data_IF_542724823640
#
_entry.id   IF_542724823640
#
_cell.length_a   1.000
_cell.length_b   1.000
_cell.length_c   1.000
_cell.angle_alpha   90.00
_cell.angle_beta   90.00
_cell.angle_gamma   90.00
#
_symmetry.space_group_name_H-M   'P 1'
#
loop_
_entity.id
_entity.type
_entity.pdbx_description
1 polymer ?
#
# COMPACT_ATOMS: atom_id res chain seq x y z
N UNK A 1 11.70 6.23 -11.94
CA UNK A 1 12.71 6.42 -11.83
C UNK A 1 13.59 7.78 -13.12
N UNK A 2 13.78 6.68 -13.96
CA UNK A 2 14.30 6.87 -15.21
C UNK A 2 13.76 7.92 -15.51
N UNK A 3 12.25 8.30 -15.80
CA UNK A 3 11.01 9.21 -16.56
C UNK A 3 10.93 9.97 -15.70
N UNK A 4 10.90 10.25 -14.44
CA UNK A 4 10.46 11.45 -13.77
C UNK A 4 10.67 12.71 -13.96
N UNK A 5 10.01 13.45 -14.26
CA UNK A 5 10.18 15.05 -14.22
C UNK A 5 9.98 14.93 -12.84
N UNK A 6 11.13 16.59 -12.24
CA UNK A 6 11.87 16.87 -12.92
C UNK A 6 13.49 16.21 -13.07
N UNK A 7 14.14 16.67 -13.64
CA UNK A 7 15.57 15.79 -14.13
C UNK A 7 16.73 16.35 -12.52
N UNK A 8 17.56 15.15 -12.54
CA UNK A 8 18.15 14.78 -11.28
C UNK A 8 18.70 15.94 -10.52
N UNK A 9 18.74 17.24 -11.11
CA UNK A 9 18.84 18.31 -10.64
C UNK A 9 18.57 19.10 -9.57
N UNK A 10 16.91 18.31 -9.18
CA UNK A 10 16.08 18.82 -7.98
C UNK A 10 16.02 17.77 -7.25
N UNK A 11 17.09 16.77 -7.28
CA UNK A 11 17.11 15.99 -6.36
C UNK A 11 16.97 16.09 -4.89
N UNK A 12 18.02 17.16 -4.58
CA UNK A 12 18.04 17.98 -3.23
C UNK A 12 16.72 17.91 -2.16
N UNK A 13 16.02 18.33 -3.00
CA UNK A 13 14.38 18.57 -2.01
C UNK A 13 13.41 17.19 -1.91
N UNK A 14 14.02 15.73 -2.54
CA UNK A 14 14.08 14.98 -2.03
C UNK A 14 14.51 14.29 -1.12
N UNK A 15 16.04 14.16 -1.55
CA UNK A 15 16.73 14.33 0.17
C UNK A 15 16.29 14.66 1.34
N UNK A 16 16.10 16.52 1.25
CA UNK A 16 15.91 16.77 2.60
C UNK A 16 14.14 15.96 2.77
N UNK A 17 13.18 15.76 2.31
CA UNK A 17 12.31 15.00 2.51
C UNK A 17 12.30 14.17 3.20
N UNK A 18 12.98 13.06 2.66
CA UNK A 18 13.47 11.86 3.26
C UNK A 18 14.12 12.18 4.71
N UNK A 19 15.25 13.05 4.27
CA UNK A 19 15.91 12.96 6.16
C UNK A 19 14.76 13.67 6.78
N UNK A 20 14.07 14.57 6.58
CA UNK A 20 12.86 15.17 7.74
C UNK A 20 12.07 13.95 8.02
N UNK A 21 11.67 12.95 6.90
CA UNK A 21 11.05 11.84 7.24
C UNK A 21 11.69 10.85 8.35
N UNK A 22 12.61 10.87 7.85
CA UNK A 22 13.62 9.78 8.83
C UNK A 22 13.80 10.06 10.52
N UNK A 23 13.99 11.68 10.85
CA UNK A 23 14.39 12.28 11.93
C UNK A 23 13.22 12.07 12.32
N UNK A 24 11.87 12.37 11.66
CA UNK A 24 10.40 12.60 12.24
C UNK A 24 10.23 10.92 12.94
N UNK A 25 10.41 10.11 12.26
CA UNK A 25 10.52 8.96 12.67
C UNK A 25 11.34 8.36 13.68
N UNK A 26 12.25 8.77 13.87
CA UNK A 26 13.35 8.55 14.49
C UNK A 26 12.29 8.76 15.98
N UNK A 27 12.29 10.26 16.12
CA UNK A 27 11.98 10.81 17.61
C UNK A 27 10.52 10.26 18.01
N UNK A 28 10.01 9.81 16.79
CA UNK A 28 8.43 8.75 17.50
C UNK A 28 8.85 7.24 18.12
N UNK A 29 9.91 6.83 17.20
CA UNK A 29 10.21 5.67 18.13
C UNK A 29 11.03 5.99 19.23
N UNK A 30 11.37 6.82 19.52
CA UNK A 30 12.35 7.20 20.51
C UNK A 30 11.70 7.44 21.59
N UNK A 31 10.37 7.92 21.50
CA UNK A 31 9.05 8.20 22.62
C UNK A 31 8.22 7.21 22.80
N UNK A 32 8.30 5.42 21.34
CA UNK A 32 7.30 4.58 21.78
C UNK A 32 8.00 3.68 22.70
N UNK A 33 7.11 2.74 23.69
CA UNK A 33 7.29 1.81 24.18
C UNK A 33 7.78 0.45 23.75
N UNK A 34 8.92 -0.19 24.04
CA UNK A 34 9.68 -1.31 23.71
C UNK A 34 8.47 -2.12 22.74
N UNK A 35 8.69 -2.69 21.66
CA UNK A 35 7.79 -3.23 21.12
C UNK A 35 7.60 -4.76 21.96
N UNK A 36 6.03 -5.11 21.73
CA UNK A 36 5.57 -5.88 22.43
C UNK A 36 6.28 -7.34 21.58
N UNK A 37 6.22 -8.60 22.36
CA UNK A 37 6.40 -9.83 21.48
C UNK A 37 6.01 -10.34 20.81
N UNK A 38 4.83 -9.87 20.11
CA UNK A 38 3.59 -10.06 19.19
C UNK A 38 3.83 -8.95 17.67
N UNK A 39 4.73 -7.82 18.32
CA UNK A 39 5.52 -6.75 17.66
C UNK A 39 6.55 -6.98 16.74
N UNK A 40 7.09 -7.76 17.64
CA UNK A 40 8.69 -8.03 17.10
C UNK A 40 8.68 -8.68 15.61
N UNK A 41 8.19 -10.10 15.17
CA UNK A 41 8.20 -10.05 13.73
C UNK A 41 7.53 -8.71 12.61
N UNK A 42 6.96 -7.88 13.27
CA UNK A 42 6.48 -6.98 12.40
C UNK A 42 7.46 -5.97 12.32
N UNK A 43 8.15 -5.39 13.02
CA UNK A 43 9.22 -4.75 13.15
C UNK A 43 10.36 -5.72 12.66
N UNK A 44 10.59 -6.58 12.57
CA UNK A 44 11.59 -7.35 11.71
C UNK A 44 11.33 -7.30 9.99
N UNK A 45 10.50 -7.32 9.66
CA UNK A 45 9.61 -7.01 8.17
C UNK A 45 9.62 -6.01 8.08
N UNK A 46 9.78 -4.60 8.89
CA UNK A 46 9.88 -3.54 8.73
C UNK A 46 11.52 -3.05 8.64
N UNK A 47 12.18 -3.78 9.18
CA UNK A 47 13.46 -3.76 8.65
C UNK A 47 14.13 -3.96 7.50
N UNK A 48 13.78 -5.02 6.67
CA UNK A 48 13.69 -5.93 5.81
C UNK A 48 13.66 -5.29 4.73
N UNK A 49 12.35 -4.84 5.07
CA UNK A 49 11.40 -3.75 3.51
C UNK A 49 12.51 -2.41 4.11
N UNK A 50 12.78 -1.80 4.79
CA UNK A 50 13.85 -0.59 4.88
C UNK A 50 14.85 -0.98 3.76
N UNK A 51 15.54 -1.89 4.36
CA UNK A 51 17.01 -2.37 3.88
C UNK A 51 16.79 -2.43 2.26
N UNK A 52 15.45 -3.18 1.91
CA UNK A 52 15.59 -3.24 0.16
C UNK A 52 15.22 -1.81 -0.08
N UNK A 53 14.39 -0.71 0.62
CA UNK A 53 14.10 0.21 -0.08
C UNK A 53 15.61 1.23 0.39
N UNK A 54 16.50 0.81 1.36
CA UNK A 54 17.96 1.35 1.14
C UNK A 54 19.10 1.40 -0.31
N UNK A 55 18.79 -0.20 -0.47
CA UNK A 55 19.34 -0.66 -1.17
C UNK A 55 18.91 0.11 -2.77
N UNK A 56 17.66 0.15 -3.16
CA UNK A 56 17.46 0.42 -4.45
C UNK A 56 17.52 2.15 -4.39
N UNK A 57 17.06 2.51 -3.10
CA UNK A 57 17.52 4.40 -2.99
C UNK A 57 18.28 4.95 -3.26
N UNK A 58 19.78 4.74 -2.42
CA UNK A 58 20.50 5.02 -2.18
C UNK A 58 21.54 5.01 -3.48
N UNK A 59 21.87 4.34 -4.48
CA UNK A 59 22.07 4.06 -5.56
C UNK A 59 21.87 5.58 -7.00
N UNK A 60 20.70 5.85 -6.31
CA UNK A 60 19.75 7.09 -6.88
C UNK A 60 19.80 8.06 -6.38
N UNK A 61 20.98 8.50 -5.21
CA UNK A 61 21.27 9.87 -4.82
C UNK A 61 22.21 10.45 -5.56
N UNK A 62 22.64 11.57 -5.69
CA UNK A 62 23.72 12.61 -6.27
C UNK A 62 24.82 11.98 -5.09
N UNK A 63 24.64 11.69 -3.83
CA UNK A 63 25.55 11.04 -2.86
C UNK A 63 24.57 9.91 -1.94
N UNK A 64 25.31 9.19 -1.57
CA UNK A 64 24.70 7.87 -0.38
C UNK A 64 24.40 8.62 0.58
N UNK A 65 23.28 8.29 1.26
CA UNK A 65 22.64 9.23 2.54
C UNK A 65 22.92 8.26 3.45
N UNK A 66 23.84 8.75 4.62
CA UNK A 66 23.84 7.78 5.25
C UNK A 66 22.91 7.50 6.45
N UNK A 67 22.14 8.42 6.56
CA UNK A 67 21.14 8.29 7.83
C UNK A 67 20.12 7.56 7.01
N UNK A 68 19.83 6.72 5.96
CA UNK A 68 19.16 5.36 5.05
C UNK A 68 19.60 4.18 6.13
N UNK A 69 20.93 3.60 6.28
CA UNK A 69 21.66 2.72 6.81
C UNK A 69 21.37 2.79 8.20
N UNK A 70 21.71 3.79 8.79
CA UNK A 70 21.67 4.36 10.39
C UNK A 70 20.10 3.99 10.98
N UNK A 71 19.83 4.32 10.05
CA UNK A 71 18.07 4.18 10.77
C UNK A 71 17.81 2.71 10.44
N UNK A 72 17.80 1.74 9.91
CA UNK A 72 18.03 0.74 9.97
C UNK A 72 18.77 -0.42 10.80
N UNK A 73 19.89 0.31 11.63
CA UNK A 73 20.29 -0.13 12.57
C UNK A 73 19.47 0.14 13.72
N UNK A 74 18.91 1.08 13.88
CA UNK A 74 18.16 1.53 14.86
C UNK A 74 16.75 1.09 15.07
N UNK A 75 16.48 0.68 14.00
CA UNK A 75 15.19 -0.54 13.95
C UNK A 75 15.59 -1.77 14.55
N UNK A 76 16.72 -2.24 13.85
CA UNK A 76 17.26 -3.21 14.62
C UNK A 76 17.70 -3.25 15.80
N UNK A 77 18.39 -2.77 15.85
CA UNK A 77 19.00 -2.30 17.99
C UNK A 77 17.18 -2.16 18.80
N UNK A 78 15.95 -1.58 18.28
CA UNK A 78 14.86 -1.99 18.85
C UNK A 78 14.72 -3.12 19.17
N UNK A 79 14.33 -3.98 17.44
CA UNK A 79 13.71 -5.52 17.90
C UNK A 79 14.85 -6.27 18.76
N UNK A 80 16.53 -5.97 18.40
CA UNK A 80 16.97 -7.08 19.90
C UNK A 80 17.32 -6.30 21.28
N UNK A 81 16.61 -5.41 21.44
CA UNK A 81 16.68 -4.83 22.88
C UNK A 81 15.27 -5.10 23.22
N UNK A 82 14.37 -5.85 22.42
CA UNK A 82 13.11 -6.10 22.64
C UNK A 82 12.63 -7.67 23.11
N UNK A 83 13.90 -8.23 22.31
CA UNK A 83 14.15 -9.69 22.73
C UNK A 83 14.58 -9.50 24.04
N UNK A 84 13.83 -10.98 24.94
CA UNK A 84 14.36 -10.94 26.61
C UNK A 84 15.97 -11.78 25.92
N UNK A 85 17.46 -10.79 26.37
CA UNK A 85 18.00 -11.39 26.10
C UNK A 85 18.53 -12.29 27.13
N UNK A 86 18.51 -13.92 26.33
CA UNK A 86 19.90 -14.51 26.62
C UNK A 86 20.59 -14.31 26.10
N UNK A 87 21.87 -13.55 26.64
CA UNK A 87 23.28 -13.74 26.69
C UNK A 87 23.69 -15.17 26.57
N UNK A 88 24.30 -15.68 25.06
CA UNK A 88 25.57 -15.89 25.47
C UNK A 88 25.57 -16.37 23.57
N UNK A 89 26.95 -16.45 23.25
CA UNK A 89 28.17 -16.64 22.21
C UNK A 89 28.02 -18.00 21.57
N UNK A 90 27.68 -18.69 20.72
CA UNK A 90 28.56 -19.56 19.87
C UNK A 90 27.62 -21.43 20.13
N UNK A 91 28.03 -21.59 19.06
CA UNK A 91 27.68 -23.16 18.37
C UNK A 91 26.45 -24.27 18.76
N UNK A 92 26.18 -24.45 17.50
CA UNK A 92 25.93 -25.89 17.22
C UNK A 92 24.39 -26.47 17.73
N UNK A 93 23.47 -27.18 16.75
CA UNK A 93 23.25 -28.80 17.08
C UNK A 93 21.19 -28.41 16.85
N UNK A 94 21.34 -28.72 15.82
CA UNK A 94 19.85 -29.38 14.63
C UNK A 94 19.04 -29.89 15.47
N UNK A 95 17.97 -30.78 15.20
CA UNK A 95 16.38 -30.33 15.74
C UNK A 95 15.37 -31.12 16.47
N UNK A 96 14.73 -31.18 17.26
CA UNK A 96 13.58 -31.88 17.51
C UNK A 96 12.37 -31.59 18.42
N UNK A 97 11.76 -31.61 17.05
CA UNK A 97 10.01 -31.38 16.88
C UNK A 97 9.12 -31.95 18.38
N UNK A 98 7.83 -30.91 17.94
CA UNK A 98 7.00 -31.30 19.06
C UNK A 98 6.01 -29.62 18.85
N UNK A 99 4.60 -29.93 17.65
CA UNK A 99 3.66 -28.68 18.01
C UNK A 99 2.86 -29.48 19.29
N UNK A 100 1.80 -28.64 19.57
CA UNK A 100 0.67 -27.97 18.34
C UNK A 100 -0.13 -26.64 18.76
N UNK A 101 -0.17 -26.08 17.71
CA UNK A 101 -1.59 -25.75 17.89
C UNK A 101 -2.09 -24.71 19.00
N UNK A 102 -2.15 -23.15 19.20
CA UNK A 102 -3.27 -22.66 19.28
C UNK A 102 -3.44 -21.19 18.50
N UNK A 103 -4.45 -21.41 17.31
CA UNK A 103 -4.57 -20.60 16.51
C UNK A 103 -5.83 -19.10 17.35
N UNK A 104 -5.01 -18.37 17.67
CA UNK A 104 -6.22 -16.94 18.11
C UNK A 104 -6.59 -16.48 16.98
N UNK A 105 -7.21 -16.54 16.59
CA UNK A 105 -7.97 -15.59 15.27
C UNK A 105 -7.94 -14.23 15.90
N UNK A 106 -6.71 -13.57 15.35
CA UNK A 106 -7.26 -11.76 15.00
C UNK A 106 -8.01 -11.66 14.10
N UNK A 107 -8.78 -11.30 13.79
CA UNK A 107 -9.48 -10.72 12.73
C UNK A 107 -9.36 -9.28 12.03
N UNK A 108 -7.97 -9.66 11.76
CA UNK A 108 -7.51 -8.06 10.91
C UNK A 108 -7.37 -8.94 9.12
N UNK A 109 -8.36 -8.96 8.26
CA UNK A 109 -8.57 -9.75 7.06
C UNK A 109 -7.19 -9.22 6.37
N UNK A 110 -6.10 -10.48 6.27
CA UNK A 110 -5.31 -10.56 5.09
C UNK A 110 -6.41 -10.51 4.17
N UNK A 111 -7.14 -9.21 3.16
CA UNK A 111 -7.56 -9.41 2.01
C UNK A 111 -6.96 -10.32 0.79
N UNK A 112 -7.22 -11.52 0.81
CA UNK A 112 -6.10 -11.84 0.03
C UNK A 112 -6.45 -11.76 -1.34
N UNK A 113 -5.37 -11.88 -2.39
CA UNK A 113 -5.28 -11.06 -4.06
C UNK A 113 -6.85 -11.70 -4.23
N UNK A 114 -6.95 -10.16 -4.87
CA UNK A 114 -8.30 -10.43 -6.08
C UNK A 114 -7.95 -11.22 -6.73
N UNK A 115 -9.25 -12.57 -6.55
CA UNK A 115 -9.66 -13.68 -7.32
C UNK A 115 -10.39 -13.56 -9.04
N UNK A 116 -11.19 -12.75 -8.52
CA UNK A 116 -12.80 -12.40 -9.67
C UNK A 116 -12.92 -11.38 -9.69
N UNK A 117 -14.30 -10.75 -10.42
CA UNK A 117 -14.72 -9.38 -10.42
C UNK A 117 -15.24 -9.07 -9.14
N UNK A 118 -16.15 -10.21 -8.84
CA UNK A 118 -16.97 -9.74 -7.60
C UNK A 118 -16.47 -9.26 -6.43
N UNK A 119 -15.06 -10.59 -6.12
CA UNK A 119 -13.94 -9.91 -5.27
C UNK A 119 -13.66 -8.69 -5.20
N UNK A 120 -12.75 -8.03 -6.72
CA UNK A 120 -12.46 -6.67 -6.80
C UNK A 120 -13.79 -6.04 -6.70
N UNK A 121 -14.71 -5.59 -6.75
CA UNK A 121 -15.88 -5.00 -6.94
C UNK A 121 -16.78 -4.69 -5.43
N UNK A 122 -16.36 -6.22 -4.30
CA UNK A 122 -16.67 -5.54 -2.96
C UNK A 122 -15.23 -5.09 -2.54
N UNK A 123 -14.71 -5.00 -2.77
CA UNK A 123 -13.19 -4.33 -2.18
C UNK A 123 -13.27 -3.00 -2.56
N UNK A 124 -13.14 -2.49 -3.70
CA UNK A 124 -13.86 -1.01 -3.79
C UNK A 124 -15.43 -0.54 -3.60
N UNK A 125 -15.97 -1.28 -2.86
CA UNK A 125 -17.39 -0.90 -2.16
C UNK A 125 -16.56 -0.41 -0.76
N UNK A 126 -15.93 -1.32 -0.08
CA UNK A 126 -15.05 -1.00 1.18
C UNK A 126 -13.92 0.04 1.45
N UNK A 127 -13.37 0.46 0.03
CA UNK A 127 -12.52 1.65 0.02
C UNK A 127 -13.31 2.84 -0.06
N UNK A 128 -14.68 2.73 -0.71
CA UNK A 128 -15.34 4.03 -1.02
C UNK A 128 -16.24 4.36 0.20
N UNK A 129 -16.57 3.37 1.02
CA UNK A 129 -16.76 3.62 2.67
C UNK A 129 -16.22 3.92 3.16
N UNK A 130 -14.90 3.51 3.17
CA UNK A 130 -14.22 4.21 4.21
C UNK A 130 -13.43 5.72 3.89
N UNK A 131 -13.59 5.56 2.18
CA UNK A 131 -13.03 7.59 1.81
C UNK A 131 -14.31 8.19 2.16
N UNK A 132 -15.59 7.82 1.93
CA UNK A 132 -17.02 8.72 2.24
C UNK A 132 -16.33 8.63 3.98
N UNK A 133 -16.20 8.32 4.84
CA UNK A 133 -15.98 8.39 6.46
C UNK A 133 -15.17 9.60 6.61
N UNK A 134 -13.79 9.05 5.86
CA UNK A 134 -12.56 9.93 6.28
C UNK A 134 -12.37 11.37 5.21
N UNK A 135 -12.90 11.51 4.06
CA UNK A 135 -13.02 12.36 3.23
C UNK A 135 -14.40 12.68 2.69
N UNK A 136 -15.35 13.22 3.39
CA UNK A 136 -17.02 13.00 2.76
C UNK A 136 -17.01 14.02 1.72
N UNK A 137 -16.31 15.09 1.12
CA UNK A 137 -16.01 16.04 -0.01
C UNK A 137 -14.84 15.31 -1.11
N UNK A 138 -14.28 14.15 -0.52
CA UNK A 138 -13.66 13.76 -2.00
C UNK A 138 -14.60 13.13 -2.98
N UNK A 139 -13.98 14.11 -4.09
CA UNK A 139 -14.50 13.24 -5.28
C UNK A 139 -13.87 12.14 -5.59
N UNK A 140 -12.68 11.60 -5.11
CA UNK A 140 -12.91 10.04 -5.42
C UNK A 140 -13.76 9.12 -4.90
N UNK A 141 -14.14 9.29 -3.72
CA UNK A 141 -15.12 8.59 -3.30
C UNK A 141 -16.24 8.54 -3.69
N UNK A 142 -17.03 9.20 -4.90
CA UNK A 142 -18.17 9.29 -5.33
C UNK A 142 -17.71 8.83 -6.46
N UNK A 143 -16.84 8.75 -7.12
CA UNK A 143 -15.88 8.49 -8.53
C UNK A 143 -16.48 7.07 -8.21
N UNK A 144 -15.39 6.14 -7.34
CA UNK A 144 -15.27 5.05 -6.87
C UNK A 144 -16.76 4.04 -6.67
N UNK A 145 -17.70 4.87 -6.25
CA UNK A 145 -19.16 4.51 -6.03
C UNK A 145 -19.90 4.69 -7.60
N UNK A 146 -19.33 5.64 -8.34
CA UNK A 146 -19.67 5.28 -9.80
C UNK A 146 -19.87 4.90 -10.44
N UNK A 147 -18.10 4.15 -10.25
CA UNK A 147 -17.89 3.44 -10.97
C UNK A 147 -17.92 1.75 -10.81
N UNK A 148 -18.22 1.42 -9.60
CA UNK A 148 -19.37 0.20 -9.04
C UNK A 148 -20.64 0.07 -9.65
N UNK A 149 -21.65 1.09 -9.76
CA UNK A 149 -22.40 1.32 -10.41
C UNK A 149 -22.52 1.13 -11.55
N UNK A 150 -21.75 1.40 -12.55
CA UNK A 150 -21.66 1.62 -13.74
C UNK A 150 -20.86 -0.24 -14.35
N UNK A 151 -20.13 -0.93 -13.24
CA UNK A 151 -19.75 -2.49 -13.64
C UNK A 151 -21.00 -3.28 -13.15
N UNK A 152 -22.10 -2.64 -12.87
CA UNK A 152 -23.25 -3.67 -12.69
C UNK A 152 -24.11 -3.58 -13.61
N UNK A 153 -24.19 -2.56 -14.66
CA UNK A 153 -24.79 -1.75 -15.64
C UNK A 153 -24.44 -2.90 -16.90
N UNK A 154 -25.04 -2.74 -18.40
CA UNK A 154 -24.76 -3.36 -19.64
C UNK A 154 -24.42 -1.89 -19.92
N UNK A 155 -23.60 -1.93 -20.59
CA UNK A 155 -22.73 -0.46 -21.70
C UNK A 155 -24.06 0.57 -22.43
N UNK A 156 -24.80 -0.50 -22.86
CA UNK A 156 -25.71 0.94 -23.52
C UNK A 156 -26.43 1.85 -22.26
N UNK A 157 -26.61 1.45 -20.99
CA UNK A 157 -27.44 2.28 -19.85
C UNK A 157 -26.43 2.99 -19.66
N UNK A 158 -25.12 2.46 -19.47
CA UNK A 158 -23.83 3.24 -19.06
C UNK A 158 -23.72 4.37 -20.10
N UNK A 159 -23.73 3.95 -21.48
CA UNK A 159 -23.85 5.05 -22.16
C UNK A 159 -24.83 6.11 -21.82
N UNK A 160 -25.97 5.94 -22.02
CA UNK A 160 -26.96 6.37 -21.83
C UNK A 160 -26.78 7.67 -20.50
N UNK A 161 -26.30 7.00 -19.39
CA UNK A 161 -26.21 7.50 -18.42
C UNK A 161 -24.88 8.59 -18.78
N UNK A 162 -24.09 8.24 -19.23
CA UNK A 162 -22.93 9.49 -19.47
C UNK A 162 -23.32 10.38 -20.53
N UNK A 163 -23.52 10.10 -21.78
CA UNK A 163 -23.72 11.01 -22.93
C UNK A 163 -25.38 11.13 -22.97
N UNK A 164 -25.57 12.26 -22.77
CA UNK A 164 -27.16 13.41 -22.66
C UNK A 164 -27.52 12.92 -23.97
N UNK A 165 -26.38 13.70 -24.87
CA UNK A 165 -26.57 14.43 -26.38
C UNK A 165 -26.99 12.86 -27.47
N UNK A 166 -28.07 13.21 -27.82
CA UNK A 166 -28.39 11.71 -28.76
C UNK A 166 -27.50 11.60 -29.85
N UNK A 167 -27.27 13.01 -30.71
CA UNK A 167 -26.36 12.80 -31.56
C UNK A 167 -24.73 12.51 -31.46
N UNK A 168 -23.95 12.53 -30.36
CA UNK A 168 -23.08 11.97 -30.07
C UNK A 168 -22.87 10.42 -29.33
N UNK A 169 -24.22 10.34 -28.54
CA UNK A 169 -24.41 8.82 -28.17
C UNK A 169 -24.41 8.06 -29.94
N UNK A 170 -24.74 8.68 -30.40
CA UNK A 170 -25.47 7.63 -31.74
C UNK A 170 -24.11 7.33 -32.29
N UNK A 171 -23.09 8.38 -32.66
CA UNK A 171 -21.49 8.51 -32.97
C UNK A 171 -20.76 7.26 -32.31
N UNK A 172 -21.03 7.73 -30.89
CA UNK A 172 -20.48 6.63 -29.91
C UNK A 172 -20.86 5.02 -30.19
N UNK A 173 -22.14 4.61 -30.38
CA UNK A 173 -22.31 3.54 -30.78
C UNK A 173 -22.27 2.98 -32.08
N UNK A 174 -21.94 3.79 -32.77
CA UNK A 174 -21.34 3.74 -34.04
C UNK A 174 -20.16 2.99 -34.13
N UNK A 175 -19.02 3.70 -33.49
CA UNK A 175 -17.59 3.71 -33.02
C UNK A 175 -17.78 2.43 -32.75
N UNK A 176 -18.12 1.97 -31.45
CA UNK A 176 -17.90 0.84 -30.74
C UNK A 176 -18.93 -0.41 -31.89
N UNK A 177 -19.46 -0.57 -32.74
CA UNK A 177 -19.75 -1.14 -33.68
C UNK A 177 -21.11 -1.79 -32.66
N UNK A 178 -22.06 -0.93 -31.82
CA UNK A 178 -22.86 -1.54 -31.31
C UNK A 178 -24.52 -1.14 -31.97
N UNK A 179 -24.98 -1.80 -32.43
CA UNK A 179 -26.52 -2.08 -32.62
C UNK A 179 -27.57 -1.25 -31.45
N UNK A 180 -28.21 -0.07 -31.51
CA UNK A 180 -29.14 0.39 -30.95
C UNK A 180 -30.45 -0.86 -31.08
N UNK A 181 -30.23 -1.58 -29.84
CA UNK A 181 -31.56 -1.89 -29.51
C UNK A 181 -32.86 -1.01 -28.67
N UNK A 182 -34.16 -0.60 -29.49
CA UNK A 182 -34.99 0.28 -28.80
C UNK A 182 -35.13 1.83 -29.56
N UNK A 183 -35.51 1.09 -30.79
CA UNK A 183 -36.75 2.31 -31.54
C UNK A 183 -37.62 1.47 -31.89
N UNK A 184 -38.33 0.58 -31.31
CA UNK A 184 -39.92 0.74 -32.03
C UNK A 184 -40.86 1.08 -30.62
#
# INVERSE_FOLDING_TARGET
>A
WEDLFPEARRMRARESALDWLIDRVTSMLEKAPPPGGDEIPVMQQCVAVWDNLTECVNPKLEAPNPKLPAFSRLLASRVASASPAEESSESAGTPGAGAPTNTVMIAGGAAGPITNRKVAFERLREVADYLKRTEPHSPVAYLVQRAIKWGDMPLESVIAELVKNNDVRKQVYETLGLKQEGAE
#
